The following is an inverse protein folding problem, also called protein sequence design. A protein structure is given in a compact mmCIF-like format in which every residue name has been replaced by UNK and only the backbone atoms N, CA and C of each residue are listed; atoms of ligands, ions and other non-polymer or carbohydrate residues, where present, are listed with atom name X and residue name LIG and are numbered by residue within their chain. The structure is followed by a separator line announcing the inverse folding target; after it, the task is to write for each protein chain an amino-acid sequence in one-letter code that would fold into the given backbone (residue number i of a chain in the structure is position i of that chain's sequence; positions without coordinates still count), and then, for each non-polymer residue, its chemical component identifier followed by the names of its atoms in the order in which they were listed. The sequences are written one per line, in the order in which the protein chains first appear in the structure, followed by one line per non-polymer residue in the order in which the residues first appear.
data_IF_790718604963
#
_entry.id   IF_790718604963
#
_cell.length_a   1.000
_cell.length_b   1.000
_cell.length_c   1.000
_cell.angle_alpha   90.00
_cell.angle_beta   90.00
_cell.angle_gamma   90.00
#
_symmetry.space_group_name_H-M   'P 1'
#
loop_
_entity.id
_entity.type
_entity.pdbx_description
1 polymer ?
#
# COMPACT_ATOMS: atom_id res chain seq x y z
N UNK A 1 -30.57 -38.16 27.93
CA UNK A 1 -31.04 -37.50 26.53
C UNK A 1 -29.50 -36.73 26.10
N UNK A 2 -29.38 -37.45 24.96
CA UNK A 2 -27.95 -37.08 24.23
C UNK A 2 -27.50 -35.77 24.00
N UNK A 3 -26.27 -35.76 24.24
CA UNK A 3 -25.80 -34.03 23.84
C UNK A 3 -25.97 -33.52 22.09
N UNK A 4 -26.04 -31.96 22.01
CA UNK A 4 -26.74 -31.86 20.80
C UNK A 4 -25.26 -31.03 20.83
N UNK A 5 -24.23 -32.29 19.97
CA UNK A 5 -23.32 -31.17 19.14
C UNK A 5 -23.10 -31.55 17.67
N UNK A 6 -24.06 -30.33 17.80
CA UNK A 6 -24.63 -29.96 16.30
C UNK A 6 -23.14 -29.15 15.66
N UNK A 7 -22.39 -29.98 14.79
CA UNK A 7 -20.82 -29.69 13.98
C UNK A 7 -20.80 -27.74 13.92
N UNK A 8 -19.77 -27.68 14.47
CA UNK A 8 -18.93 -25.94 13.96
C UNK A 8 -19.07 -26.39 12.47
N UNK A 9 -19.76 -25.99 11.81
CA UNK A 9 -19.65 -25.53 10.49
C UNK A 9 -18.53 -24.61 10.70
N UNK A 10 -17.36 -24.81 10.09
CA UNK A 10 -16.28 -24.32 9.97
C UNK A 10 -16.56 -23.13 9.03
N UNK A 11 -16.60 -21.82 9.48
CA UNK A 11 -16.97 -20.38 8.69
C UNK A 11 -16.24 -20.31 7.58
N UNK A 12 -16.56 -20.32 6.49
CA UNK A 12 -15.68 -20.02 5.23
C UNK A 12 -14.99 -18.75 5.49
N UNK A 13 -13.62 -18.87 5.09
CA UNK A 13 -13.14 -17.44 4.63
C UNK A 13 -14.05 -16.48 4.32
N UNK A 14 -13.42 -15.14 4.99
CA UNK A 14 -14.34 -13.65 4.50
C UNK A 14 -14.05 -13.92 2.99
N UNK A 15 -15.43 -13.21 2.30
CA UNK A 15 -15.26 -13.37 0.71
C UNK A 15 -14.21 -12.58 0.58
N UNK A 16 -14.10 -11.12 1.09
CA UNK A 16 -13.36 -9.70 0.48
C UNK A 16 -11.34 -10.21 1.05
N UNK A 17 -11.33 -11.44 2.19
CA UNK A 17 -10.23 -11.96 2.60
C UNK A 17 -9.61 -13.11 1.14
N UNK A 18 -10.25 -13.70 1.14
CA UNK A 18 -10.08 -15.23 0.20
C UNK A 18 -9.92 -14.02 -1.37
N UNK A 19 -10.43 -13.32 -1.48
CA UNK A 19 -10.51 -12.30 -3.42
C UNK A 19 -8.78 -12.08 -2.79
N UNK A 20 -8.91 -11.07 -1.84
CA UNK A 20 -7.17 -10.63 -2.10
C UNK A 20 -6.41 -11.58 -2.05
N UNK A 21 -6.47 -12.93 -1.20
CA UNK A 21 -5.33 -13.68 -1.44
C UNK A 21 -5.30 -14.66 -3.22
N UNK A 22 -6.49 -14.76 -3.49
CA UNK A 22 -6.44 -14.94 -4.89
C UNK A 22 -5.92 -14.14 -5.91
N UNK A 23 -6.12 -12.42 -5.85
CA UNK A 23 -5.63 -11.79 -6.37
C UNK A 23 -3.61 -11.47 -6.08
N UNK A 24 -3.52 -11.50 -5.01
CA UNK A 24 -1.71 -11.69 -4.58
C UNK A 24 -1.00 -13.28 -4.95
N UNK A 25 -1.97 -14.21 -5.32
CA UNK A 25 -1.29 -15.70 -5.93
C UNK A 25 -1.26 -15.03 -7.57
N UNK A 26 -2.16 -14.71 -8.21
CA UNK A 26 -2.18 -13.95 -9.58
C UNK A 26 -1.07 -13.12 -9.53
N UNK A 27 -0.71 -11.90 -8.84
CA UNK A 27 -0.34 -10.68 -8.81
C UNK A 27 1.25 -11.73 -8.82
N UNK A 28 1.50 -12.63 -7.74
CA UNK A 28 3.40 -12.53 -7.50
C UNK A 28 3.04 -13.75 -8.90
N UNK A 29 2.33 -14.88 -9.24
CA UNK A 29 2.59 -15.46 -10.50
C UNK A 29 3.01 -14.79 -11.48
N UNK A 30 2.35 -13.88 -11.72
CA UNK A 30 2.36 -12.44 -12.96
C UNK A 30 4.30 -12.03 -13.01
N UNK A 31 4.53 -11.81 -11.46
CA UNK A 31 6.01 -11.28 -11.10
C UNK A 31 6.83 -12.18 -11.72
N UNK A 32 6.79 -13.11 -10.91
CA UNK A 32 7.11 -14.89 -11.88
C UNK A 32 7.34 -14.72 -13.21
N UNK A 33 6.54 -14.79 -13.84
CA UNK A 33 6.63 -15.15 -14.83
C UNK A 33 7.23 -13.99 -15.74
N UNK A 34 7.15 -12.40 -15.30
CA UNK A 34 7.86 -11.30 -15.64
C UNK A 34 9.25 -11.96 -15.40
N UNK A 35 9.77 -12.36 -14.42
CA UNK A 35 11.26 -12.78 -14.08
C UNK A 35 11.57 -13.66 -14.73
N UNK A 36 11.65 -15.08 -14.97
CA UNK A 36 11.55 -15.91 -15.69
C UNK A 36 11.38 -16.24 -17.12
N UNK A 37 10.34 -15.25 -17.79
CA UNK A 37 10.06 -15.60 -19.38
C UNK A 37 10.32 -14.10 -20.01
N UNK A 38 11.36 -13.22 -19.36
CA UNK A 38 11.61 -12.16 -20.25
C UNK A 38 10.65 -11.24 -21.28
N UNK A 39 8.94 -11.49 -20.22
CA UNK A 39 7.84 -10.61 -20.54
C UNK A 39 7.84 -9.87 -19.97
N UNK A 40 6.69 -8.75 -21.08
CA UNK A 40 6.60 -7.16 -20.30
C UNK A 40 5.85 -7.50 -18.95
N UNK A 41 6.35 -6.62 -18.24
CA UNK A 41 5.80 -6.60 -16.95
C UNK A 41 4.67 -5.57 -16.35
N UNK A 42 4.31 -5.44 -17.60
CA UNK A 42 2.70 -4.39 -18.09
C UNK A 42 1.77 -5.20 -17.03
N UNK A 43 1.81 -6.51 -17.12
CA UNK A 43 0.36 -7.70 -16.97
C UNK A 43 0.49 -7.61 -15.30
N UNK A 44 1.58 -7.62 -14.99
CA UNK A 44 1.89 -7.63 -13.23
C UNK A 44 1.88 -6.02 -12.87
N UNK A 45 1.77 -4.61 -13.76
CA UNK A 45 1.56 -4.08 -12.97
C UNK A 45 -0.09 -3.71 -13.50
N UNK A 46 -0.70 -4.02 -13.57
CA UNK A 46 -2.18 -3.79 -14.37
C UNK A 46 -2.59 -4.87 -13.09
N UNK A 47 -2.33 -5.95 -13.63
CA UNK A 47 -3.47 -6.72 -12.05
C UNK A 47 -2.58 -5.89 -10.61
N UNK A 48 -1.35 -5.45 -10.41
CA UNK A 48 -1.67 -4.47 -9.39
C UNK A 48 -2.43 -3.39 -8.67
N UNK A 49 -2.51 -2.42 -10.01
CA UNK A 49 -3.71 -1.76 -10.17
C UNK A 49 -5.00 -2.23 -9.93
N UNK A 50 -5.08 -3.20 -10.49
CA UNK A 50 -6.82 -3.92 -10.61
C UNK A 50 -6.70 -4.18 -9.18
N UNK A 51 -5.86 -4.74 -8.46
CA UNK A 51 -6.12 -4.91 -6.98
C UNK A 51 -5.94 -4.14 -6.15
N UNK A 52 -5.11 -2.70 -6.22
CA UNK A 52 -5.41 -1.38 -5.19
C UNK A 52 -6.47 -1.21 -5.71
N UNK A 53 -7.21 -0.90 -6.54
CA UNK A 53 -8.39 -0.47 -6.80
C UNK A 53 -9.54 -1.39 -6.46
N UNK A 54 -9.81 -2.47 -6.31
CA UNK A 54 -10.25 -3.40 -5.31
C UNK A 54 -10.80 -2.75 -4.11
N UNK A 55 -9.25 -2.82 -3.39
CA UNK A 55 -8.90 -2.69 -2.06
C UNK A 55 -9.37 -1.33 -1.74
N UNK A 56 -8.57 -0.06 -2.51
CA UNK A 56 -9.28 1.30 -2.45
C UNK A 56 -10.80 1.43 -2.05
N UNK A 57 -11.61 0.72 -3.40
CA UNK A 57 -12.93 0.91 -3.53
C UNK A 57 -14.21 0.69 -2.49
N UNK A 58 -13.52 -0.43 -1.63
CA UNK A 58 -13.78 -1.02 -0.27
C UNK A 58 -14.37 0.26 0.43
N UNK A 59 -13.13 1.24 0.49
CA UNK A 59 -13.98 2.39 1.68
C UNK A 59 -14.41 3.38 1.27
N UNK A 60 -14.87 3.29 -0.65
CA UNK A 60 -16.11 4.01 -0.81
C UNK A 60 -17.64 3.33 -1.12
N UNK A 61 -17.43 1.86 -0.98
CA UNK A 61 -18.75 1.01 -1.05
C UNK A 61 -19.07 0.68 -0.09
N UNK A 62 -18.20 0.59 0.82
CA UNK A 62 -18.45 -0.30 2.25
C UNK A 62 -18.76 0.96 3.30
N UNK A 63 -18.12 1.78 3.28
CA UNK A 63 -17.72 2.48 4.10
C UNK A 63 -16.24 2.52 5.20
N UNK A 64 -15.32 3.34 5.64
CA UNK A 64 -13.97 3.73 5.94
C UNK A 64 -14.21 2.11 6.90
N UNK A 65 -14.94 2.01 8.47
CA UNK A 65 -14.71 0.81 9.24
C UNK A 65 -14.38 -0.34 8.67
N UNK A 66 -16.03 -0.87 7.36
CA UNK A 66 -15.70 -2.22 6.94
C UNK A 66 -14.47 -2.21 6.44
N UNK A 67 -14.19 -1.39 5.35
CA UNK A 67 -13.03 -1.53 4.59
C UNK A 67 -11.86 -1.33 5.38
N UNK A 68 -11.48 -0.85 6.39
CA UNK A 68 -10.44 -1.59 7.49
C UNK A 68 -10.34 -2.32 8.18
N UNK A 69 -11.78 -3.06 8.67
CA UNK A 69 -12.34 -4.28 9.08
C UNK A 69 -11.93 -5.26 8.27
N UNK A 70 -12.31 -5.56 7.35
CA UNK A 70 -11.89 -6.28 5.78
C UNK A 70 -9.91 -6.14 5.62
N UNK A 71 -9.11 -5.23 5.97
CA UNK A 71 -8.08 -5.03 5.65
C UNK A 71 -7.27 -5.41 6.66
N UNK A 72 -7.51 -5.28 7.80
CA UNK A 72 -7.25 -6.37 8.82
C UNK A 72 -7.67 -7.55 8.72
N UNK A 73 -8.15 -8.03 8.26
CA UNK A 73 -8.53 -9.44 8.61
C UNK A 73 -7.77 -10.00 7.02
N UNK A 74 -7.11 -9.04 6.50
CA UNK A 74 -5.99 -9.63 5.60
C UNK A 74 -4.84 -10.17 6.31
N UNK A 75 -4.41 -9.64 7.79
CA UNK A 75 -3.28 -9.73 8.57
C UNK A 75 -3.61 -10.52 9.24
N UNK A 76 -4.80 -10.69 10.20
CA UNK A 76 -5.43 -11.50 11.08
C UNK A 76 -4.91 -12.95 10.75
N UNK A 77 -4.98 -13.37 9.67
CA UNK A 77 -4.97 -14.77 8.98
C UNK A 77 -3.50 -15.56 9.61
N UNK A 78 -2.62 -14.74 9.02
CA UNK A 78 -1.02 -14.85 9.34
C UNK A 78 -0.54 -14.70 11.16
N UNK A 79 -1.18 -13.22 11.60
CA UNK A 79 -0.65 -12.90 12.83
C UNK A 79 -1.34 -14.13 14.03
N UNK A 80 -2.32 -14.70 13.58
CA UNK A 80 -3.03 -15.60 14.68
C UNK A 80 -2.34 -16.91 14.14
N UNK A 81 -1.66 -17.21 13.49
CA UNK A 81 -1.15 -18.85 13.35
C UNK A 81 -0.38 -18.76 14.38
N UNK A 82 -0.80 -20.22 15.21
CA UNK A 82 -0.06 -20.92 16.21
C UNK A 82 0.12 -19.82 17.72
N UNK A 83 -1.12 -19.16 17.44
CA UNK A 83 -1.77 -18.07 19.14
C UNK A 83 -2.64 -18.79 19.48
N UNK A 84 -3.64 -19.98 18.90
CA UNK A 84 -4.64 -20.69 19.70
C UNK A 84 -4.44 -21.86 20.70
N UNK A 85 -3.18 -22.22 20.78
CA UNK A 85 -2.00 -22.88 21.58
C UNK A 85 -1.39 -22.61 22.56
N UNK A 86 -1.08 -21.13 22.61
CA UNK A 86 -0.46 -20.56 23.73
C UNK A 86 -1.13 -20.16 24.58
N UNK A 87 -0.80 -20.35 25.73
CA UNK A 87 -1.39 -20.18 27.11
C UNK A 87 -1.61 -18.81 27.37
N UNK A 88 -2.61 -18.10 27.97
CA UNK A 88 -3.19 -16.30 27.89
C UNK A 88 -2.08 -15.54 28.32
N UNK A 89 -1.02 -15.99 29.41
CA UNK A 89 -0.51 -15.13 29.95
C UNK A 89 0.91 -15.44 28.59
N UNK A 90 1.01 -15.66 27.71
CA UNK A 90 2.21 -15.93 26.64
C UNK A 90 1.51 -15.50 25.23
N UNK A 91 0.41 -14.65 25.40
CA UNK A 91 -0.22 -13.73 23.87
C UNK A 91 0.91 -12.66 23.90
N UNK A 92 1.44 -12.80 22.91
CA UNK A 92 2.55 -12.00 22.35
C UNK A 92 2.08 -10.22 22.54
N UNK A 93 2.83 -9.51 23.19
CA UNK A 93 2.73 -8.08 23.43
C UNK A 93 2.00 -7.18 22.64
N UNK A 94 2.15 -7.11 20.91
CA UNK A 94 1.73 -6.48 19.55
C UNK A 94 0.55 -6.82 19.79
N UNK A 95 -0.29 -7.72 20.58
CA UNK A 95 -1.80 -8.44 20.14
C UNK A 95 -2.42 -8.42 21.26
N UNK A 96 -3.45 -7.42 20.94
CA UNK A 96 -4.24 -6.64 21.67
C UNK A 96 -6.34 -7.11 21.17
N UNK A 97 -7.17 -7.49 22.11
CA UNK A 97 -8.44 -7.47 21.61
C UNK A 97 -8.84 -6.17 20.68
N UNK A 98 -10.24 -6.02 20.29
CA UNK A 98 -10.45 -4.88 19.80
C UNK A 98 -11.59 -4.57 20.00
N UNK A 99 -12.78 -3.39 20.27
CA UNK A 99 -13.70 -3.25 21.11
C UNK A 99 -14.49 -3.93 19.95
N UNK A 100 -15.32 -4.73 20.43
CA UNK A 100 -16.28 -5.62 20.74
C UNK A 100 -15.78 -6.98 19.26
N UNK A 101 -14.85 -6.45 19.23
CA UNK A 101 -14.19 -7.53 18.36
C UNK A 101 -14.74 -7.08 16.38
N UNK A 102 -14.91 -5.39 16.46
CA UNK A 102 -15.22 -5.16 15.09
C UNK A 102 -14.01 -4.89 14.32
N UNK A 103 -13.22 -4.66 14.59
CA UNK A 103 -11.89 -4.73 13.77
C UNK A 103 -11.27 -5.31 12.85
N UNK A 104 -12.19 -6.44 12.76
CA UNK A 104 -11.99 -7.77 11.80
C UNK A 104 -13.41 -8.35 11.31
N UNK A 105 -13.03 -9.10 9.96
CA UNK A 105 -14.12 -9.81 9.29
C UNK A 105 -14.36 -11.15 9.63
N UNK A 106 -13.36 -11.48 10.62
CA UNK A 106 -13.19 -12.89 11.07
C UNK A 106 -13.95 -13.07 12.38
N UNK A 107 -14.70 -12.43 12.82
CA UNK A 107 -15.42 -12.57 14.05
C UNK A 107 -14.82 -13.13 15.35
N UNK A 108 -15.46 -13.82 15.72
CA UNK A 108 -14.85 -14.80 16.97
C UNK A 108 -13.83 -16.27 16.65
N UNK A 109 -13.05 -15.89 15.18
CA UNK A 109 -11.95 -16.59 14.89
C UNK A 109 -11.14 -16.02 15.31
N UNK A 110 -10.83 -15.08 15.07
CA UNK A 110 -9.78 -14.36 15.29
C UNK A 110 -9.98 -13.06 16.50
N UNK A 111 -9.80 -13.36 17.79
CA UNK A 111 -10.08 -12.08 18.70
C UNK A 111 -9.06 -11.36 19.21
N UNK A 112 -7.46 -11.36 18.91
CA UNK A 112 -6.18 -11.05 18.84
C UNK A 112 -6.12 -10.30 17.55
N UNK A 113 -5.79 -9.08 17.51
CA UNK A 113 -5.37 -8.31 16.76
C UNK A 113 -4.03 -7.47 17.04
N UNK A 114 -3.22 -7.53 15.82
CA UNK A 114 -1.97 -6.18 16.04
C UNK A 114 -2.52 -4.79 16.27
N UNK A 115 -1.60 -4.20 17.41
CA UNK A 115 -2.22 -3.26 17.98
C UNK A 115 -2.58 -2.04 16.70
N UNK A 116 -1.56 -2.11 15.84
CA UNK A 116 -1.80 -1.07 15.19
C UNK A 116 -2.84 -0.92 14.27
N UNK A 117 -3.61 -1.98 14.24
CA UNK A 117 -4.78 -2.29 13.53
C UNK A 117 -6.07 -2.32 14.13
N UNK A 118 -5.65 -2.58 15.75
CA UNK A 118 -7.30 -2.08 16.34
C UNK A 118 -7.08 -0.68 16.44
N UNK A 119 -5.55 0.10 17.13
CA UNK A 119 -6.02 1.56 16.86
C UNK A 119 -6.45 2.37 15.60
N UNK A 120 -5.72 1.71 14.35
CA UNK A 120 -6.42 2.13 13.27
C UNK A 120 -8.12 2.06 13.19
N UNK A 121 -8.37 1.11 13.11
CA UNK A 121 -10.02 0.70 13.20
C UNK A 121 -10.44 1.68 14.02
N UNK A 122 -10.04 1.57 15.23
CA UNK A 122 -11.14 2.72 16.66
C UNK A 122 -10.76 4.21 16.12
N UNK A 123 -9.75 4.67 15.64
CA UNK A 123 -9.75 5.99 15.01
C UNK A 123 -10.76 6.44 13.97
N UNK A 124 -11.26 5.51 13.42
CA UNK A 124 -11.91 5.65 11.72
C UNK A 124 -13.97 5.58 12.69
N UNK A 125 -13.89 4.30 13.09
CA UNK A 125 -15.50 4.11 13.80
C UNK A 125 -15.43 4.86 14.48
N UNK A 126 -14.83 5.35 15.77
CA UNK A 126 -15.17 5.87 16.91
C UNK A 126 -14.59 7.78 16.98
N UNK A 127 -13.79 8.48 15.63
CA UNK A 127 -13.04 9.12 15.73
C UNK A 127 -14.11 10.35 14.98
N UNK A 128 -14.07 11.70 14.93
CA UNK A 128 -14.63 12.70 14.35
C UNK A 128 -14.72 12.09 12.99
N UNK A 129 -15.47 12.22 12.12
CA UNK A 129 -16.30 12.07 10.98
C UNK A 129 -15.19 12.74 9.70
N UNK A 130 -14.64 14.27 10.26
CA UNK A 130 -13.60 14.46 9.34
C UNK A 130 -12.69 13.89 8.82
N UNK A 131 -11.72 13.08 9.90
CA UNK A 131 -10.94 12.30 9.39
C UNK A 131 -10.91 11.32 8.40
N UNK A 132 -12.70 10.34 8.62
CA UNK A 132 -12.84 9.67 6.96
C UNK A 132 -12.70 10.11 6.35
N UNK A 133 -13.77 11.61 6.01
CA UNK A 133 -13.42 12.02 5.17
C UNK A 133 -12.06 12.63 4.41
N UNK A 134 -11.22 13.02 5.57
CA UNK A 134 -9.72 13.18 4.95
C UNK A 134 -8.76 11.80 4.36
N UNK A 135 -9.51 10.50 4.85
CA UNK A 135 -8.82 9.18 4.78
C UNK A 135 -9.14 9.21 3.01
N UNK A 136 -10.57 9.27 2.92
CA UNK A 136 -10.97 8.86 1.54
C UNK A 136 -10.38 10.31 0.40
N UNK A 137 -10.51 11.55 1.03
CA UNK A 137 -9.51 12.30 0.02
C UNK A 137 -8.32 11.66 -0.64
N UNK A 138 -7.47 11.38 0.73
CA UNK A 138 -6.17 10.26 0.35
C UNK A 138 -6.08 9.70 -0.15
N UNK A 139 -7.18 8.92 -0.18
CA UNK A 139 -7.15 7.41 -0.75
C UNK A 139 -7.59 7.54 -2.19
N UNK A 140 -8.51 8.05 -3.21
CA UNK A 140 -8.99 8.53 -4.01
C UNK A 140 -7.69 9.57 -4.89
N UNK A 141 -7.63 10.35 -4.07
CA UNK A 141 -5.87 11.46 -4.72
C UNK A 141 -4.82 10.79 -4.78
N UNK A 142 -4.31 10.19 -4.08
CA UNK A 142 -3.04 9.05 -4.20
C UNK A 142 -3.28 7.69 -5.10
N UNK A 143 -4.60 7.09 -5.65
CA UNK A 143 -4.88 6.25 -6.44
C UNK A 143 -5.03 6.38 -7.91
N UNK A 144 -5.67 7.84 -7.98
CA UNK A 144 -5.60 8.78 -9.34
C UNK A 144 -4.29 9.29 -9.81
N UNK A 145 -3.41 9.47 -8.76
CA UNK A 145 -2.12 9.79 -9.31
C UNK A 145 -1.01 8.59 -9.74
N UNK A 146 -1.45 7.62 -8.86
CA UNK A 146 -0.90 5.98 -9.24
C UNK A 146 -1.09 5.45 -10.43
N UNK A 147 -2.08 5.63 -10.97
CA UNK A 147 -2.39 5.16 -12.28
C UNK A 147 -1.99 5.89 -13.15
N UNK A 148 -2.12 7.22 -12.87
CA UNK A 148 -1.84 8.09 -14.03
C UNK A 148 -0.43 7.92 -13.89
N UNK A 149 0.31 7.61 -12.98
CA UNK A 149 2.07 8.16 -13.50
C UNK A 149 1.91 6.49 -13.99
N UNK A 150 1.28 5.36 -13.85
CA UNK A 150 1.44 4.27 -14.95
C UNK A 150 1.32 4.50 -16.31
N UNK A 151 0.85 4.99 -16.59
CA UNK A 151 0.00 5.39 -17.91
C UNK A 151 0.57 6.17 -18.70
N UNK A 152 1.46 7.21 -17.73
CA UNK A 152 2.56 7.90 -18.37
C UNK A 152 3.86 7.65 -18.75
N UNK A 153 3.78 6.69 -17.93
CA UNK A 153 5.41 5.98 -17.96
C UNK A 153 5.29 4.54 -19.11
N UNK A 154 4.06 3.86 -19.18
CA UNK A 154 3.90 2.73 -20.35
C UNK A 154 4.00 3.15 -21.52
N UNK A 155 3.68 4.75 -21.26
CA UNK A 155 3.26 5.03 -22.70
C UNK A 155 4.27 5.63 -23.39
N UNK A 156 5.83 5.70 -22.96
CA UNK A 156 6.95 6.31 -23.66
C UNK A 156 6.86 4.98 -24.61
N UNK A 157 7.21 5.54 -26.23
CA UNK A 157 8.13 6.91 -26.02
C UNK A 157 7.40 7.67 -26.29
N UNK A 158 7.99 9.46 -26.29
CA UNK A 158 7.58 10.53 -26.50
C UNK A 158 6.70 10.33 -28.07
N UNK A 159 5.44 10.71 -27.85
CA UNK A 159 4.53 11.17 -28.89
C UNK A 159 4.50 12.44 -29.09
N UNK A 160 4.93 13.15 -30.02
CA UNK A 160 5.02 14.64 -30.13
C UNK A 160 2.99 14.98 -29.93
N UNK A 161 2.40 14.43 -31.09
CA UNK A 161 1.14 14.40 -31.38
C UNK A 161 0.25 14.45 -29.81
N UNK A 162 1.11 14.17 -28.77
CA UNK A 162 0.50 13.95 -27.44
C UNK A 162 0.77 14.94 -26.44
N UNK A 163 1.62 15.52 -26.85
CA UNK A 163 2.43 16.31 -25.63
C UNK A 163 1.43 17.39 -24.80
N UNK A 164 0.27 17.45 -25.40
CA UNK A 164 -0.77 18.88 -24.61
C UNK A 164 -1.49 17.47 -23.82
N UNK A 165 -2.01 16.13 -23.99
CA UNK A 165 -2.08 15.43 -23.10
C UNK A 165 -1.25 14.93 -21.95
N UNK A 166 -0.12 14.77 -22.22
CA UNK A 166 0.99 14.46 -21.17
C UNK A 166 1.30 15.42 -20.29
N UNK A 167 0.71 16.55 -20.51
CA UNK A 167 1.10 17.82 -19.73
C UNK A 167 -0.18 17.67 -18.66
N UNK A 168 -1.23 17.66 -19.41
CA UNK A 168 -2.29 17.79 -18.42
C UNK A 168 -2.88 16.25 -17.74
N UNK A 169 -2.57 15.21 -17.61
CA UNK A 169 -1.89 14.27 -17.10
C UNK A 169 -1.34 14.51 -15.94
N UNK A 170 0.44 15.11 -16.59
CA UNK A 170 0.58 15.27 -15.95
C UNK A 170 0.43 16.90 -14.67
N UNK A 171 0.09 17.71 -14.81
CA UNK A 171 -1.12 18.04 -13.95
C UNK A 171 -1.73 18.09 -13.28
N UNK A 172 -2.90 17.04 -13.17
CA UNK A 172 -3.54 16.23 -12.79
C UNK A 172 -2.82 14.97 -11.35
N UNK A 173 -2.14 14.39 -12.24
CA UNK A 173 -0.96 14.03 -11.47
C UNK A 173 -0.56 14.40 -10.17
N UNK A 174 -0.06 15.74 -10.70
CA UNK A 174 0.97 16.40 -9.52
C UNK A 174 -0.41 17.12 -8.43
N UNK A 175 -2.11 17.98 -9.07
CA UNK A 175 -2.67 17.95 -7.83
C UNK A 175 -3.11 17.23 -7.15
N UNK A 176 -3.70 16.03 -7.54
CA UNK A 176 -4.26 14.88 -6.76
C UNK A 176 -3.03 14.15 -5.82
N UNK A 177 -1.72 14.38 -6.17
CA UNK A 177 -0.48 13.61 -5.39
C UNK A 177 -0.57 14.67 -4.26
N UNK A 178 -0.04 16.17 -4.67
CA UNK A 178 -0.11 17.31 -3.06
C UNK A 178 -1.18 17.07 -2.38
N UNK A 179 -2.74 17.10 -3.12
CA UNK A 179 -3.80 16.91 -2.01
C UNK A 179 -3.70 15.27 -1.11
N UNK A 180 -3.60 14.47 -1.87
CA UNK A 180 -3.43 13.19 -1.10
C UNK A 180 -1.94 13.13 -0.34
N UNK A 181 -1.41 13.47 -0.47
CA UNK A 181 -0.12 13.86 0.77
C UNK A 181 -0.78 14.74 1.89
N UNK A 182 -1.18 15.75 1.10
CA UNK A 182 -1.78 16.98 2.28
C UNK A 182 -2.49 16.36 3.34
N UNK A 183 -4.04 15.51 3.16
CA UNK A 183 -4.58 14.62 3.94
C UNK A 183 -3.67 13.83 4.55
N UNK A 184 -2.63 12.49 4.14
CA UNK A 184 -1.29 11.91 4.92
C UNK A 184 -1.24 12.19 5.93
N UNK A 185 -0.50 13.41 4.84
CA UNK A 185 0.14 14.45 6.31
C UNK A 185 -0.58 14.86 7.58
N UNK A 186 -1.44 15.29 7.04
CA UNK A 186 -2.76 15.46 8.43
C UNK A 186 -3.36 14.66 9.34
N UNK A 187 -3.38 12.96 8.85
CA UNK A 187 -3.70 12.00 9.50
C UNK A 187 -2.36 11.64 10.52
N UNK A 188 -1.27 11.54 9.87
CA UNK A 188 0.11 11.14 10.35
C UNK A 188 0.00 12.54 11.75
N UNK A 189 -0.16 13.49 11.61
CA UNK A 189 0.10 14.31 12.75
C UNK A 189 -0.52 14.26 14.34
N UNK A 190 -1.23 12.98 13.74
CA UNK A 190 -2.57 12.74 14.89
C UNK A 190 -1.55 11.18 15.50
N UNK A 191 -0.95 10.69 14.80
CA UNK A 191 0.16 9.34 15.31
C UNK A 191 0.60 9.69 16.60
N UNK A 192 1.38 11.02 17.44
CA UNK A 192 2.18 11.39 17.67
C UNK A 192 1.86 10.91 19.53
N UNK A 193 0.66 10.68 19.85
CA UNK A 193 -0.13 10.28 20.84
C UNK A 193 -0.50 8.68 20.79
N UNK A 194 -0.51 8.09 19.95
CA UNK A 194 -1.11 6.52 19.63
C UNK A 194 0.38 5.15 19.70
N UNK A 195 0.36 4.83 21.22
CA UNK A 195 1.78 4.31 20.95
C UNK A 195 1.76 2.52 20.56
N UNK A 196 0.34 2.69 20.25
CA UNK A 196 0.36 1.11 19.02
C UNK A 196 0.94 1.44 17.72
N UNK A 197 0.95 2.38 17.67
CA UNK A 197 1.34 2.87 15.95
C UNK A 197 3.30 3.14 16.27
N UNK A 198 3.60 3.17 17.54
CA UNK A 198 4.84 3.70 17.39
C UNK A 198 5.17 5.23 17.94
N UNK A 199 3.42 5.78 18.29
CA UNK A 199 3.49 7.13 18.83
C UNK A 199 4.40 8.47 17.67
N UNK A 200 5.45 8.93 18.54
CA UNK A 200 6.40 10.07 17.48
C UNK A 200 6.80 9.65 16.59
N UNK A 201 7.41 8.47 16.64
CA UNK A 201 8.28 7.95 15.78
C UNK A 201 7.53 7.91 14.21
N UNK A 202 6.22 6.87 14.64
CA UNK A 202 5.13 6.55 13.69
C UNK A 202 5.04 8.03 12.75
N UNK A 203 4.70 9.16 13.51
CA UNK A 203 4.49 10.47 12.73
C UNK A 203 5.76 10.95 12.22
N UNK A 204 6.82 10.54 12.45
CA UNK A 204 8.07 11.24 11.76
C UNK A 204 8.54 10.17 10.61
N UNK A 205 8.03 9.03 10.65
CA UNK A 205 8.09 7.96 9.76
C UNK A 205 7.30 8.66 8.41
N UNK A 206 5.96 8.31 8.84
CA UNK A 206 4.97 9.10 7.63
C UNK A 206 4.87 10.72 7.09
N UNK A 207 5.82 11.35 7.59
CA UNK A 207 6.43 12.53 7.02
C UNK A 207 7.19 12.33 6.33
N UNK A 208 8.42 11.32 6.34
CA UNK A 208 9.64 11.09 5.78
C UNK A 208 9.59 10.27 4.54
N UNK A 209 8.13 9.67 4.49
CA UNK A 209 7.55 8.77 3.74
C UNK A 209 7.10 9.74 2.51
N UNK A 210 6.19 10.36 3.10
CA UNK A 210 5.25 11.46 2.19
C UNK A 210 6.56 12.16 1.12
N UNK A 211 7.66 12.50 2.79
CA UNK A 211 8.82 13.94 1.62
C UNK A 211 9.45 12.83 0.63
N UNK A 212 9.86 11.58 0.97
CA UNK A 212 9.94 10.62 -0.15
C UNK A 212 9.58 10.73 -1.41
N UNK A 213 8.65 10.50 -1.41
CA UNK A 213 7.20 10.30 -2.60
C UNK A 213 7.08 11.72 -3.42
N UNK A 214 6.88 12.56 -2.46
CA UNK A 214 6.89 14.07 -3.21
C UNK A 214 7.98 14.65 -3.62
N UNK A 215 9.51 14.81 -2.77
CA UNK A 215 10.41 14.99 -3.19
C UNK A 215 10.86 14.42 -4.56
N UNK A 216 10.06 13.05 -4.99
CA UNK A 216 10.37 12.72 -6.42
C UNK A 216 9.89 13.06 -7.31
N UNK A 217 8.60 13.21 -7.27
CA UNK A 217 7.89 14.02 -7.79
C UNK A 217 7.92 15.76 -8.06
N UNK A 218 8.21 16.29 -6.90
CA UNK A 218 9.03 17.74 -7.03
C UNK A 218 10.31 17.61 -8.53
N UNK A 219 11.35 17.07 -8.27
CA UNK A 219 12.55 16.64 -8.94
C UNK A 219 12.09 16.39 -10.29
N UNK A 220 11.29 15.45 -10.28
CA UNK A 220 11.10 15.54 -12.10
C UNK A 220 10.35 16.59 -12.39
N UNK A 221 9.67 17.28 -11.54
CA UNK A 221 9.01 18.84 -12.14
C UNK A 221 10.06 19.67 -12.48
N UNK A 222 10.97 19.90 -11.41
CA UNK A 222 11.93 20.61 -11.82
C UNK A 222 12.88 20.60 -13.05
N UNK A 223 12.87 19.29 -13.08
CA UNK A 223 14.48 18.97 -14.42
C UNK A 223 13.43 19.18 -16.17
N UNK A 224 12.17 18.76 -15.47
CA UNK A 224 11.20 18.65 -17.11
C UNK A 224 11.44 20.51 -17.53
N UNK A 225 11.16 20.87 -16.30
CA UNK A 225 10.94 22.54 -16.54
C UNK A 225 12.37 23.21 -17.01
N UNK A 226 13.63 22.56 -16.67
CA UNK A 226 14.93 22.98 -16.77
C UNK A 226 15.37 22.46 -18.54
N UNK A 227 14.27 21.48 -19.23
CA UNK A 227 14.71 21.35 -19.93
C UNK A 227 15.01 19.83 -20.27
N UNK A 228 15.53 19.55 -19.23
CA UNK A 228 16.41 17.74 -18.62
C UNK A 228 15.21 16.61 -18.76
N UNK A 229 15.39 16.23 -19.88
CA UNK A 229 14.46 14.97 -20.38
C UNK A 229 14.38 13.82 -19.39
N UNK A 230 16.36 13.57 -19.70
CA UNK A 230 16.53 12.15 -18.82
C UNK A 230 16.39 12.19 -17.62
N UNK A 231 16.94 13.54 -16.64
CA UNK A 231 16.46 13.32 -15.28
C UNK A 231 15.32 13.62 -15.10
N UNK A 232 14.35 14.15 -15.89
CA UNK A 232 12.36 13.73 -15.44
C UNK A 232 12.32 12.62 -15.85
N UNK A 233 13.08 11.90 -16.56
CA UNK A 233 12.56 10.52 -16.95
C UNK A 233 13.24 9.74 -16.05
N UNK A 234 14.33 9.88 -15.19
CA UNK A 234 14.40 8.92 -13.54
C UNK A 234 13.95 9.44 -12.56
N UNK A 235 13.64 10.77 -12.89
CA UNK A 235 12.94 10.81 -11.45
C UNK A 235 11.39 9.87 -11.19
N UNK A 236 10.89 10.32 -12.50
CA UNK A 236 9.34 9.46 -12.69
C UNK A 236 9.46 7.98 -12.12
N UNK A 237 10.54 7.88 -12.57
CA UNK A 237 10.56 6.06 -12.43
C UNK A 237 10.45 6.10 -10.84
N UNK A 238 11.18 6.82 -10.01
CA UNK A 238 11.75 6.88 -9.16
C UNK A 238 10.54 7.08 -8.32
N UNK A 239 9.63 8.52 -8.52
CA UNK A 239 8.35 8.67 -8.23
C UNK A 239 7.14 7.50 -8.15
N UNK A 240 6.96 6.85 -9.75
CA UNK A 240 6.50 5.60 -9.66
C UNK A 240 6.64 4.29 -8.27
N UNK A 241 8.28 4.46 -8.62
CA UNK A 241 8.69 3.51 -7.24
C UNK A 241 8.34 3.74 -6.22
N UNK A 242 8.49 4.87 -5.60
CA UNK A 242 8.32 5.53 -4.22
C UNK A 242 6.60 5.26 -3.80
N UNK A 243 6.16 5.60 -5.17
CA UNK A 243 4.35 5.22 -4.58
C UNK A 243 4.16 4.02 -4.51
N UNK A 244 4.61 3.05 -5.42
CA UNK A 244 4.38 1.78 -5.43
C UNK A 244 5.51 0.87 -3.83
N UNK A 245 6.48 1.39 -3.30
CA UNK A 245 6.67 1.56 -2.11
C UNK A 245 5.61 1.89 -0.87
N UNK A 246 4.89 3.05 -1.07
CA UNK A 246 4.14 3.72 0.04
C UNK A 246 3.44 2.59 0.51
N UNK A 247 2.70 2.44 -0.98
CA UNK A 247 1.21 1.65 -1.27
C UNK A 247 1.68 -0.03 -0.53
N UNK A 248 2.48 -0.90 -2.26
CA UNK A 248 2.27 -2.06 -1.90
C UNK A 248 3.16 -2.75 -1.16
N UNK A 249 4.75 -2.25 -1.23
CA UNK A 249 6.13 -2.26 -0.47
C UNK A 249 5.63 -2.60 0.92
N UNK A 250 5.03 -1.74 1.49
CA UNK A 250 4.42 -1.33 2.38
C UNK A 250 3.53 -2.54 3.16
N UNK A 251 2.43 -2.75 2.33
CA UNK A 251 1.45 -3.77 3.15
C UNK A 251 2.15 -5.59 2.61
N UNK A 252 3.39 -5.36 1.59
CA UNK A 252 3.63 -6.91 1.59
C UNK A 252 4.41 -7.39 2.62
N UNK A 253 5.77 -6.17 2.30
CA UNK A 253 6.41 -6.85 3.96
C UNK A 253 5.90 -6.42 5.33
N UNK A 254 4.78 -5.61 6.05
CA UNK A 254 4.04 -5.91 7.03
C UNK A 254 3.46 -7.22 7.03
N UNK A 255 2.68 -7.37 6.15
CA UNK A 255 1.93 -8.85 5.88
C UNK A 255 2.81 -9.95 6.15
N UNK A 256 4.39 -9.73 6.05
CA UNK A 256 5.77 -10.76 6.01
C UNK A 256 6.16 -10.52 7.44
N UNK A 257 6.26 -9.15 7.94
CA UNK A 257 7.02 -9.05 9.40
C UNK A 257 6.50 -8.79 10.26
N UNK A 258 5.44 -8.63 10.45
CA UNK A 258 3.76 -7.93 11.23
C UNK A 258 4.06 -9.40 12.23
N UNK A 259 3.99 -10.95 11.89
CA UNK A 259 4.10 -11.96 12.67
C UNK A 259 5.32 -12.36 12.99
N UNK A 260 6.22 -12.14 12.63
CA UNK A 260 7.99 -12.65 13.01
C UNK A 260 7.87 -11.32 14.05
N UNK A 261 7.42 -10.38 14.29
CA UNK A 261 7.59 -9.50 15.03
C UNK A 261 6.66 -8.88 15.90
N UNK A 262 5.65 -10.15 16.27
CA UNK A 262 4.61 -9.81 16.93
C UNK A 262 4.97 -9.52 18.30
N UNK A 263 6.26 -9.98 18.67
CA UNK A 263 6.41 -9.74 20.07
C UNK A 263 7.07 -8.37 20.69
N UNK A 264 7.18 -7.51 19.84
CA UNK A 264 7.83 -6.21 19.51
C UNK A 264 6.91 -5.04 19.03
N UNK A 265 6.29 -4.11 20.33
CA UNK A 265 5.33 -3.33 20.22
C UNK A 265 5.91 -2.30 18.41
N UNK A 266 4.68 -2.05 17.77
CA UNK A 266 4.69 -1.38 16.87
C UNK A 266 6.04 -1.30 15.89
N UNK A 267 7.31 -2.38 15.82
CA UNK A 267 7.91 -2.58 15.34
C UNK A 267 7.96 -2.86 14.26
N UNK A 268 6.94 -3.73 13.56
CA UNK A 268 6.63 -4.04 11.94
C UNK A 268 5.92 -3.12 11.48
N UNK A 269 4.99 -2.21 12.02
CA UNK A 269 4.75 -1.17 11.74
C UNK A 269 5.96 -0.07 11.13
N UNK A 270 6.73 0.75 12.32
CA UNK A 270 7.06 1.11 11.87
C UNK A 270 8.72 0.87 11.12
N UNK A 271 8.96 -0.14 11.09
CA UNK A 271 10.04 -0.69 9.77
C UNK A 271 9.38 -0.24 8.61
N UNK A 272 8.34 -0.80 8.11
CA UNK A 272 7.67 -0.15 6.86
C UNK A 272 7.40 1.06 6.63
N UNK A 273 6.45 1.63 7.83
CA UNK A 273 6.98 3.31 7.78
C UNK A 273 8.25 3.90 7.15
N UNK A 274 9.30 3.53 7.45
CA UNK A 274 10.45 4.22 7.31
C UNK A 274 10.56 3.36 5.95
N UNK A 275 11.09 2.27 5.41
CA UNK A 275 11.56 1.60 4.63
C UNK A 275 10.85 1.87 3.49
N UNK A 276 9.85 1.61 3.65
CA UNK A 276 9.18 1.13 2.26
C UNK A 276 9.24 2.63 0.76
N UNK A 277 9.16 3.85 1.29
CA UNK A 277 8.87 4.56 -0.02
C UNK A 277 10.32 4.83 -0.33
N UNK A 278 11.64 4.29 0.40
CA UNK A 278 12.85 4.28 -0.10
C UNK A 278 13.40 3.24 -0.58
N UNK A 279 12.96 1.89 0.01
CA UNK A 279 12.97 1.13 -1.03
C UNK A 279 12.42 0.61 -1.94
N UNK A 280 10.98 1.71 -2.67
CA UNK A 280 10.22 1.81 -3.26
C UNK A 280 11.72 2.08 -4.68
N UNK A 281 11.69 3.53 -4.43
CA UNK A 281 12.81 4.37 -5.08
C UNK A 281 13.83 3.48 -5.50
N UNK A 282 14.03 2.24 -4.85
CA UNK A 282 15.72 1.70 -5.68
C UNK A 282 15.11 1.18 -6.77
N UNK A 283 13.62 0.08 -5.95
CA UNK A 283 13.38 -0.47 -6.92
C UNK A 283 12.61 -0.05 -8.76
N UNK A 284 12.30 1.39 -8.46
CA UNK A 284 12.34 2.18 -9.59
C UNK A 284 13.32 2.48 -10.17
N UNK A 285 14.48 2.92 -9.68
CA UNK A 285 15.76 2.83 -10.57
C UNK A 285 16.20 1.94 -11.42
N UNK A 286 15.80 0.52 -10.51
CA UNK A 286 16.18 -0.58 -10.88
C UNK A 286 15.07 -1.13 -12.43
N UNK A 287 14.06 -0.66 -12.24
CA UNK A 287 12.84 -1.07 -13.08
C UNK A 287 13.16 0.07 -14.45
N UNK A 288 13.46 0.99 -14.12
CA UNK A 288 14.46 1.73 -15.62
C UNK A 288 15.77 1.25 -15.97
N UNK A 289 16.47 1.02 -15.00
CA UNK A 289 17.35 0.26 -15.98
C UNK A 289 17.07 -0.88 -16.81
N UNK A 290 16.05 -1.82 -16.23
CA UNK A 290 15.65 -2.85 -17.58
C UNK A 290 14.86 -2.24 -18.53
N UNK A 291 14.18 -1.39 -18.16
CA UNK A 291 13.57 -0.54 -19.69
C UNK A 291 14.46 -0.18 -20.59
N UNK A 292 15.75 -0.30 -20.11
CA UNK A 292 16.82 0.86 -21.22
C UNK A 292 17.87 -0.01 -21.25
N UNK A 293 17.89 -1.25 -21.06
CA UNK A 293 18.43 -2.15 -21.47
C UNK A 293 17.64 -3.17 -22.30
N UNK A 294 16.66 -3.37 -22.18
CA UNK A 294 15.06 -3.77 -23.06
C UNK A 294 15.50 -2.99 -24.70
N UNK A 295 15.40 -1.67 -23.97
CA UNK A 295 15.60 -0.81 -25.58
C UNK A 295 16.61 -1.01 -26.42
N UNK A 296 17.63 -0.91 -26.01
CA UNK A 296 19.21 -1.20 -26.15
C UNK A 296 19.35 -2.50 -26.84
N UNK A 297 18.90 -3.96 -25.99
CA UNK A 297 18.98 -4.87 -27.16
C UNK A 297 17.87 -5.23 -28.60
N UNK A 298 16.80 -4.70 -28.98
CA UNK A 298 15.77 -4.45 -29.49
C UNK A 298 16.41 -3.50 -30.32
N UNK A 299 17.66 -2.97 -30.72
CA UNK A 299 17.51 -1.97 -31.75
C UNK A 299 17.22 -1.05 -32.24
N UNK A 300 16.78 -0.53 -30.77
CA UNK A 300 16.26 0.93 -30.58
C UNK A 300 17.58 2.10 -30.74
N UNK A 301 17.30 2.89 -31.55
CA UNK A 301 18.27 4.16 -31.60
C UNK A 301 18.45 5.11 -30.24
N UNK A 302 19.11 5.41 -29.70
CA UNK A 302 19.43 5.81 -28.42
C UNK A 302 18.36 7.24 -28.55
N UNK A 303 17.88 7.50 -27.58
CA UNK A 303 16.53 8.33 -26.89
C UNK A 303 17.95 9.58 -26.36
N UNK A 304 17.98 10.32 -27.34
CA UNK A 304 18.34 11.44 -27.26
C UNK A 304 17.39 12.67 -26.26
#
# INVERSE_FOLDING_TARGET
MATATEGIADSPIPVGVLLTYCWLVVWGYLLVQGLQRQRSFQDFFWAGIALMASLNMGYFVNGVPEAIANFVGIYDTLINLGIGSLPENEIPANLIPCHNNSCTVWGDRYVQHAAWASAFYERFAYGPKLRSYILLVHIACNSIALVLTQILLIQTPYNPQKKAQHKLLGYITFICETIGLGCACWLASEHGEIDEYGGKWAKYGFYSMAACVYGCLLRGIVTIRAGDRVAHRMWMFRFAGSMWGSFWLFRVVLFVIDPLLRSYKAAAILIVIWVSAPAGVMLGDLARWWVDKETKTKGGSKIE
#
